data_IF_403155835661
#
_entry.id   IF_403155835661
#
_cell.length_a   1.000
_cell.length_b   1.000
_cell.length_c   1.000
_cell.angle_alpha   90.00
_cell.angle_beta   90.00
_cell.angle_gamma   90.00
#
_symmetry.space_group_name_H-M   'P 1'
#
loop_
_entity.id
_entity.type
_entity.pdbx_description
1 polymer ?
#
# COMPACT_ATOMS: atom_id res chain seq x y z
N UNK A 1 44.67 20.63 -57.69
CA UNK A 1 43.89 19.27 -57.31
C UNK A 1 44.13 18.89 -55.76
N UNK A 2 42.70 19.45 -55.73
CA UNK A 2 41.28 19.30 -54.80
C UNK A 2 41.25 17.94 -54.37
N UNK A 3 41.68 17.31 -53.23
CA UNK A 3 40.09 16.85 -52.31
C UNK A 3 40.70 17.14 -50.81
N UNK A 4 39.72 18.24 -50.64
CA UNK A 4 38.87 17.79 -48.99
C UNK A 4 37.78 16.72 -48.97
N UNK A 5 37.58 15.78 -48.39
CA UNK A 5 36.60 16.06 -47.26
C UNK A 5 36.65 15.08 -45.53
N UNK A 6 36.77 15.83 -44.79
CA UNK A 6 35.56 16.30 -43.91
C UNK A 6 35.44 15.16 -43.07
N UNK A 7 35.06 15.42 -41.90
CA UNK A 7 35.07 15.07 -40.16
C UNK A 7 34.02 13.75 -40.35
N UNK A 8 34.75 12.90 -39.37
CA UNK A 8 33.17 12.11 -38.58
C UNK A 8 33.00 13.17 -37.09
N UNK A 9 32.73 13.34 -36.86
CA UNK A 9 31.44 13.91 -36.03
C UNK A 9 30.98 12.42 -35.25
N UNK A 10 31.29 12.14 -33.96
CA UNK A 10 30.99 10.84 -33.09
C UNK A 10 29.51 11.76 -32.59
N UNK A 11 28.74 11.43 -33.58
CA UNK A 11 27.29 12.15 -32.32
C UNK A 11 26.88 10.90 -31.56
N UNK A 12 26.93 11.04 -30.31
CA UNK A 12 26.36 10.29 -29.54
C UNK A 12 25.01 10.00 -29.11
N UNK A 13 24.03 9.44 -30.17
CA UNK A 13 22.83 9.21 -29.59
C UNK A 13 22.42 8.91 -28.41
N UNK A 14 21.54 10.47 -27.71
CA UNK A 14 20.85 9.44 -26.30
C UNK A 14 19.87 9.32 -26.69
N UNK A 15 20.03 7.80 -26.87
CA UNK A 15 18.35 6.94 -27.06
C UNK A 15 17.43 7.72 -25.83
N UNK A 16 16.45 8.06 -26.11
CA UNK A 16 15.42 8.23 -25.01
C UNK A 16 14.82 6.84 -24.87
N UNK A 17 15.09 6.49 -23.62
CA UNK A 17 14.23 5.28 -23.10
C UNK A 17 12.99 6.18 -22.89
N UNK A 18 12.22 5.86 -23.98
CA UNK A 18 10.77 6.08 -23.77
C UNK A 18 10.29 4.91 -22.66
N UNK A 19 9.88 5.11 -21.79
CA UNK A 19 9.12 3.91 -20.77
C UNK A 19 7.83 4.76 -21.47
N UNK A 20 7.96 3.61 -22.06
CA UNK A 20 6.34 3.39 -22.37
C UNK A 20 5.27 2.98 -21.09
N UNK A 21 4.78 3.49 -20.46
CA UNK A 21 4.09 3.31 -19.41
C UNK A 21 3.19 2.51 -19.85
N UNK A 22 2.75 1.10 -19.09
CA UNK A 22 1.72 0.51 -19.91
C UNK A 22 0.60 0.74 -19.56
N UNK A 23 -0.63 0.83 -20.37
CA UNK A 23 -1.53 1.47 -20.55
C UNK A 23 -2.62 0.71 -19.82
N UNK A 24 -2.76 1.27 -18.19
CA UNK A 24 -4.21 1.11 -17.88
C UNK A 24 -3.86 -1.18 -17.21
N UNK A 25 -3.17 -1.33 -16.38
CA UNK A 25 -3.25 -2.17 -15.67
C UNK A 25 -4.54 -1.89 -14.67
N UNK A 26 -5.23 -2.92 -14.28
CA UNK A 26 -6.21 -2.69 -13.17
C UNK A 26 -6.02 -2.32 -12.22
N UNK A 27 -5.38 -1.26 -11.87
CA UNK A 27 -5.65 -0.51 -10.36
C UNK A 27 -7.46 0.26 -10.07
N UNK A 28 -8.24 -0.33 -10.67
CA UNK A 28 -9.80 0.13 -10.39
C UNK A 28 -10.36 -0.47 -9.28
N UNK A 29 -9.74 -1.77 -8.67
CA UNK A 29 -10.28 -2.90 -7.73
C UNK A 29 -9.69 -2.27 -6.29
N UNK A 30 -8.97 -1.37 -5.81
CA UNK A 30 -9.34 -0.95 -4.34
C UNK A 30 -10.34 -0.32 -3.86
N UNK A 31 -10.93 -1.02 -3.18
CA UNK A 31 -12.53 -1.31 -2.74
C UNK A 31 -12.96 -0.13 -3.22
N UNK A 32 -13.89 -0.61 -4.40
CA UNK A 32 -14.77 -0.12 -5.08
C UNK A 32 -16.20 -1.30 -4.92
N UNK A 33 -15.67 -2.90 -4.91
CA UNK A 33 -16.65 -3.64 -5.15
C UNK A 33 -15.61 -4.85 -4.21
N UNK A 34 -16.51 -5.45 -3.03
CA UNK A 34 -16.34 -6.40 -2.49
C UNK A 34 -17.72 -7.16 -2.99
N UNK A 35 -18.10 -7.68 -3.81
CA UNK A 35 -19.08 -8.99 -4.07
C UNK A 35 -18.29 -9.46 -5.10
N UNK A 36 -17.14 -10.47 -4.55
CA UNK A 36 -17.01 -11.90 -5.12
C UNK A 36 -15.50 -11.85 -3.90
N UNK A 37 -16.04 -13.85 -4.11
CA UNK A 37 -15.18 -14.70 -3.09
C UNK A 37 -13.69 -14.90 -4.48
N UNK A 38 -12.77 -14.61 -3.44
CA UNK A 38 -11.23 -14.98 -4.40
C UNK A 38 -11.34 -16.94 -4.10
N UNK A 39 -11.28 -17.30 -4.92
CA UNK A 39 -10.55 -19.03 -5.01
C UNK A 39 -8.87 -18.39 -5.04
N UNK A 40 -8.70 -19.18 -4.28
CA UNK A 40 -6.93 -19.08 -4.40
C UNK A 40 -6.91 -20.24 -4.11
N UNK A 41 -6.23 -21.10 -5.50
CA UNK A 41 -5.36 -22.47 -5.46
C UNK A 41 -3.74 -22.45 -5.17
N UNK A 42 -3.59 -23.50 -4.09
CA UNK A 42 -2.65 -23.37 -3.54
C UNK A 42 -1.13 -24.07 -4.52
N UNK A 43 -0.04 -23.43 -4.08
CA UNK A 43 1.11 -23.66 -4.84
C UNK A 43 1.72 -23.79 -3.38
N UNK A 44 3.35 -24.70 -3.66
CA UNK A 44 4.06 -25.57 -2.52
C UNK A 44 5.26 -25.25 -1.92
N UNK A 45 5.94 -24.88 -0.99
CA UNK A 45 7.13 -24.93 -0.73
C UNK A 45 7.45 -23.38 -0.37
N UNK A 46 8.55 -23.24 0.67
CA UNK A 46 8.86 -23.30 2.44
C UNK A 46 8.48 -22.53 3.00
N UNK A 47 8.13 -21.91 3.19
CA UNK A 47 7.45 -20.79 4.44
C UNK A 47 5.45 -20.99 4.38
N UNK A 48 4.71 -21.72 3.93
CA UNK A 48 3.23 -21.73 4.75
C UNK A 48 3.28 -21.85 5.94
N UNK A 49 2.75 -20.76 6.91
CA UNK A 49 2.80 -21.24 8.02
C UNK A 49 1.70 -22.22 8.16
N UNK A 50 2.08 -23.72 9.27
CA UNK A 50 1.00 -24.46 9.57
C UNK A 50 -0.39 -24.09 9.34
N UNK A 51 -1.32 -24.90 8.97
CA UNK A 51 -2.74 -24.51 9.15
C UNK A 51 -3.25 -24.42 10.37
N UNK A 52 -2.44 -24.39 11.65
CA UNK A 52 -2.79 -24.16 13.10
C UNK A 52 -2.35 -22.73 13.13
N UNK A 53 -1.53 -22.69 12.36
CA UNK A 53 -0.96 -20.94 13.07
C UNK A 53 -1.20 -20.21 11.57
N UNK A 54 -1.95 -20.53 11.06
CA UNK A 54 -2.71 -19.93 9.70
C UNK A 54 -4.21 -19.56 10.38
N UNK A 55 -4.83 -20.54 11.24
CA UNK A 55 -5.95 -20.20 11.67
C UNK A 55 -6.07 -19.48 12.96
N UNK A 56 -5.00 -19.37 13.91
CA UNK A 56 -4.91 -18.48 14.67
C UNK A 56 -4.70 -16.70 14.42
N UNK A 57 -3.55 -16.97 13.02
CA UNK A 57 -3.37 -15.02 12.74
C UNK A 57 -4.91 -15.10 12.23
N UNK A 58 -5.20 -15.90 11.17
CA UNK A 58 -7.22 -15.66 11.07
C UNK A 58 -7.96 -15.38 12.00
N UNK A 59 -7.56 -16.12 12.82
CA UNK A 59 -8.68 -15.40 14.63
C UNK A 59 -8.19 -13.99 15.19
N UNK A 60 -7.14 -13.89 14.99
CA UNK A 60 -6.73 -12.63 15.75
C UNK A 60 -6.99 -11.38 14.59
N UNK A 61 -7.17 -11.66 13.52
CA UNK A 61 -7.85 -11.00 12.68
C UNK A 61 -8.84 -10.49 12.39
N UNK A 62 -9.85 -11.50 12.63
CA UNK A 62 -11.31 -11.18 12.75
C UNK A 62 -11.71 -11.05 14.39
N UNK A 63 -10.99 -11.48 15.20
CA UNK A 63 -11.30 -11.39 16.98
C UNK A 63 -11.15 -9.96 17.49
N UNK A 64 -9.72 -10.44 17.45
CA UNK A 64 -8.76 -8.88 17.86
C UNK A 64 -8.69 -7.65 17.13
N UNK A 65 -8.65 -8.05 16.18
CA UNK A 65 -8.99 -6.23 15.28
C UNK A 65 -10.51 -6.25 14.94
N UNK A 66 -11.11 -6.92 14.94
CA UNK A 66 -12.66 -6.77 14.59
C UNK A 66 -12.70 -6.45 13.00
N UNK A 67 -11.93 -7.02 11.98
CA UNK A 67 -11.92 -6.98 10.72
C UNK A 67 -11.77 -8.17 9.78
N UNK A 68 -13.27 -8.48 8.70
CA UNK A 68 -12.89 -9.67 8.12
C UNK A 68 -11.49 -9.73 7.50
N UNK A 69 -10.89 -10.91 7.63
CA UNK A 69 -9.53 -11.46 7.31
C UNK A 69 -9.09 -11.13 5.85
N UNK A 70 -10.47 -11.90 4.96
CA UNK A 70 -10.01 -11.86 3.41
C UNK A 70 -10.10 -10.12 3.10
N UNK A 71 -11.33 -9.44 3.42
CA UNK A 71 -10.97 -8.13 3.37
C UNK A 71 -9.82 -7.31 3.48
N UNK A 72 -9.36 -7.37 4.82
CA UNK A 72 -7.90 -7.22 5.31
C UNK A 72 -6.64 -7.55 4.41
N UNK A 73 -6.86 -9.37 4.21
CA UNK A 73 -5.98 -9.04 3.37
C UNK A 73 -5.80 -8.29 1.83
N UNK A 74 -6.85 -8.43 1.12
CA UNK A 74 -6.94 -7.53 -0.31
C UNK A 74 -6.91 -6.14 0.37
N UNK A 75 -7.24 -5.39 1.59
CA UNK A 75 -6.49 -4.24 1.72
C UNK A 75 -5.04 -4.13 2.05
N UNK A 76 -4.66 -5.02 2.65
CA UNK A 76 -3.00 -4.84 2.59
C UNK A 76 -1.74 -5.25 1.14
N UNK A 77 -3.08 -6.16 0.12
CA UNK A 77 -2.30 -6.08 -0.72
C UNK A 77 -2.30 -4.97 -1.93
N UNK A 78 -3.77 -4.46 -1.51
CA UNK A 78 -3.96 -2.84 -2.00
C UNK A 78 -2.83 -2.03 -1.86
N UNK A 79 -2.91 -1.66 -0.33
CA UNK A 79 -1.76 -0.46 -0.40
C UNK A 79 -0.27 -1.08 -0.56
N UNK A 80 0.12 -2.39 -0.46
CA UNK A 80 1.31 -2.91 -0.93
C UNK A 80 1.39 -2.18 -2.69
N UNK A 81 0.82 -2.84 -3.11
CA UNK A 81 0.52 -2.67 -4.58
C UNK A 81 0.39 -0.99 -5.19
N UNK A 82 -0.32 -0.14 -4.58
CA UNK A 82 -0.45 1.42 -4.79
C UNK A 82 1.06 2.26 -4.24
N UNK A 83 1.36 1.48 -3.02
CA UNK A 83 2.81 2.11 -2.77
C UNK A 83 3.98 1.52 -3.76
N UNK A 84 4.41 0.48 -4.12
CA UNK A 84 5.10 0.45 -5.06
C UNK A 84 5.22 1.14 -6.06
N UNK A 85 3.70 1.70 -6.81
CA UNK A 85 3.76 2.43 -7.85
C UNK A 85 3.70 3.80 -7.79
N UNK A 86 4.18 4.33 -6.41
CA UNK A 86 3.31 5.62 -5.79
C UNK A 86 2.20 6.43 -6.13
N UNK A 87 0.95 5.49 -6.21
CA UNK A 87 -0.42 5.99 -6.79
C UNK A 87 -0.81 6.41 -5.52
N UNK A 88 -0.73 7.99 -5.54
CA UNK A 88 -0.85 8.52 -4.65
C UNK A 88 -2.66 8.84 -4.24
N UNK A 89 -3.11 9.04 -5.39
CA UNK A 89 -5.05 9.08 -5.86
C UNK A 89 -5.59 7.38 -5.45
N UNK A 90 -5.16 6.37 -4.93
CA UNK A 90 -5.01 5.26 -4.77
C UNK A 90 -4.87 5.01 -3.31
N UNK A 91 -3.36 5.15 -2.66
CA UNK A 91 -3.10 5.71 -1.36
C UNK A 91 -4.57 6.63 -0.73
N UNK A 92 -4.61 7.95 -1.25
CA UNK A 92 -5.73 8.84 -0.47
C UNK A 92 -6.97 8.37 -0.66
N UNK A 93 -7.63 7.64 -0.97
CA UNK A 93 -8.92 6.94 -0.83
C UNK A 93 -8.11 5.52 0.05
N UNK A 94 -7.79 5.24 0.69
CA UNK A 94 -7.20 3.79 1.30
C UNK A 94 -7.06 4.78 3.10
N UNK A 95 -6.71 5.96 2.75
CA UNK A 95 -6.69 6.65 4.11
C UNK A 95 -8.40 6.91 4.61
N UNK A 96 -8.66 6.95 6.41
CA UNK A 96 -9.64 7.68 7.27
C UNK A 96 -8.50 9.04 7.39
N UNK A 97 -9.41 10.19 7.17
CA UNK A 97 -9.24 11.85 7.41
C UNK A 97 -10.10 12.29 8.46
N UNK A 98 -9.57 13.11 9.29
CA UNK A 98 -8.48 13.52 9.11
C UNK A 98 -7.21 12.44 9.79
N UNK A 99 -6.07 12.26 8.76
CA UNK A 99 -4.70 11.47 9.07
C UNK A 99 -4.09 12.09 10.09
N UNK A 100 -3.75 11.40 10.85
CA UNK A 100 -2.74 11.34 12.03
C UNK A 100 -1.46 10.84 11.39
N UNK A 101 -0.40 12.42 11.53
CA UNK A 101 0.81 11.91 11.15
C UNK A 101 1.85 11.72 12.30
N UNK A 102 2.65 11.37 12.87
CA UNK A 102 3.36 11.16 13.73
C UNK A 102 4.56 11.35 13.24
N UNK A 103 5.77 12.23 13.10
CA UNK A 103 7.30 12.31 12.90
C UNK A 103 7.90 13.17 14.12
N UNK A 104 8.95 11.91 14.36
CA UNK A 104 9.64 12.04 15.54
C UNK A 104 8.60 12.92 16.28
N UNK A 105 9.24 14.28 16.82
CA UNK A 105 8.47 14.76 18.02
C UNK A 105 7.54 15.28 17.87
N UNK A 106 6.60 15.41 16.38
CA UNK A 106 5.43 16.26 16.14
C UNK A 106 4.52 15.36 15.56
N UNK A 107 3.00 15.70 16.22
CA UNK A 107 1.80 15.01 15.66
C UNK A 107 1.32 15.82 14.51
N UNK A 108 0.82 15.83 13.05
CA UNK A 108 0.34 17.16 12.87
C UNK A 108 -0.99 16.05 11.87
N UNK A 109 -1.68 16.52 11.42
CA UNK A 109 -3.12 15.80 11.06
C UNK A 109 -3.18 16.80 9.30
N UNK A 110 -3.31 15.67 8.49
CA UNK A 110 -3.68 15.77 7.00
C UNK A 110 -5.26 15.87 6.42
N UNK A 111 -5.73 16.21 6.43
CA UNK A 111 -7.27 16.70 6.34
C UNK A 111 -8.48 16.32 5.28
N UNK A 112 -7.83 16.13 4.22
CA UNK A 112 -8.53 15.72 2.78
C UNK A 112 -7.25 14.98 2.20
N UNK A 113 -7.88 14.02 1.31
CA UNK A 113 -7.01 13.58 0.06
C UNK A 113 -6.26 14.75 -1.06
N UNK A 114 -6.86 15.93 -1.35
CA UNK A 114 -6.25 16.89 -1.93
C UNK A 114 -4.89 17.37 -0.98
N UNK A 115 -5.20 17.56 0.49
CA UNK A 115 -3.71 17.42 0.64
C UNK A 115 -2.11 16.62 0.92
N UNK A 116 -3.03 15.37 1.08
CA UNK A 116 -2.45 14.19 1.28
C UNK A 116 -1.62 13.84 -0.07
N UNK A 117 -2.08 14.37 -1.00
CA UNK A 117 -1.39 13.88 -2.46
C UNK A 117 -1.02 14.96 -2.77
N UNK A 118 -0.48 16.29 -2.18
CA UNK A 118 0.41 17.57 -2.51
C UNK A 118 1.67 16.77 -0.93
N UNK A 119 1.27 16.79 0.06
CA UNK A 119 2.23 16.20 1.18
C UNK A 119 2.66 14.62 0.72
N UNK A 120 2.12 14.36 -0.10
CA UNK A 120 2.40 12.44 -0.24
C UNK A 120 4.09 12.21 0.24
N UNK A 121 5.06 12.84 -0.51
CA UNK A 121 6.33 12.79 -0.34
C UNK A 121 6.74 12.90 1.26
N UNK A 122 6.31 13.41 1.93
CA UNK A 122 6.54 13.96 3.66
C UNK A 122 5.64 12.29 4.39
N UNK A 123 4.62 12.15 4.07
CA UNK A 123 3.76 11.11 4.36
C UNK A 123 4.42 9.42 4.35
N UNK A 124 4.51 8.93 2.75
CA UNK A 124 5.37 8.01 2.64
C UNK A 124 6.55 8.64 2.27
N UNK A 125 7.49 8.66 2.98
CA UNK A 125 8.94 9.03 2.82
C UNK A 125 9.43 7.37 3.03
N UNK A 126 10.73 7.39 2.33
CA UNK A 126 11.51 5.98 2.26
C UNK A 126 11.73 5.00 3.55
N UNK A 127 11.15 5.30 4.33
CA UNK A 127 10.98 4.21 5.73
C UNK A 127 10.11 3.85 5.74
N UNK A 128 8.76 5.02 5.81
CA UNK A 128 7.32 4.22 5.42
C UNK A 128 7.11 2.97 4.33
N UNK A 129 7.60 3.89 3.35
CA UNK A 129 7.42 2.50 2.56
C UNK A 129 8.26 1.47 1.69
N UNK A 130 9.90 1.35 2.95
CA UNK A 130 10.19 -0.08 3.01
C UNK A 130 9.55 -0.65 4.20
N UNK A 131 9.00 -0.54 5.05
CA UNK A 131 8.32 -1.11 5.81
C UNK A 131 7.19 -1.48 5.83
N UNK A 132 6.39 -1.63 4.77
CA UNK A 132 4.93 -1.64 3.67
C UNK A 132 5.44 -2.91 2.67
N UNK A 133 6.72 -2.35 2.14
CA UNK A 133 7.14 -3.49 1.24
C UNK A 133 8.12 -4.73 1.42
N UNK A 134 8.94 -4.55 3.09
CA UNK A 134 9.24 -5.66 3.62
C UNK A 134 8.25 -6.39 4.15
N UNK A 135 6.96 -5.84 4.74
CA UNK A 135 5.99 -6.39 5.27
C UNK A 135 5.48 -7.56 4.30
N UNK A 136 5.01 -9.22 5.14
CA UNK A 136 4.14 -9.81 4.41
C UNK A 136 2.87 -9.72 5.33
N UNK A 137 1.60 -10.22 5.06
CA UNK A 137 0.91 -10.10 5.51
C UNK A 137 0.54 -10.93 6.57
N UNK A 138 0.95 -12.46 6.54
CA UNK A 138 1.16 -13.23 7.66
C UNK A 138 1.79 -12.62 9.02
N UNK A 139 2.47 -11.82 8.95
CA UNK A 139 3.42 -11.46 9.84
C UNK A 139 3.10 -10.05 10.49
N UNK A 140 2.24 -9.76 10.25
CA UNK A 140 2.18 -8.33 10.59
C UNK A 140 1.52 -8.30 12.29
N UNK A 141 1.81 -7.39 13.05
CA UNK A 141 1.06 -7.29 14.17
C UNK A 141 -0.33 -6.95 14.36
N UNK A 142 -0.81 -7.62 15.06
CA UNK A 142 -2.21 -7.51 15.34
C UNK A 142 -2.78 -7.59 16.97
N UNK A 143 -3.94 -6.51 16.45
CA UNK A 143 -4.31 -5.88 18.68
C UNK A 143 -5.88 -5.37 18.35
N UNK A 144 -6.13 -5.27 19.39
CA UNK A 144 -7.53 -4.65 19.18
C UNK A 144 -7.86 -2.91 18.36
N UNK A 145 -6.58 -2.55 18.38
CA UNK A 145 -6.24 -1.28 17.60
C UNK A 145 -6.58 -1.46 15.96
N UNK A 146 -6.25 -2.48 15.64
CA UNK A 146 -6.03 -3.27 14.46
C UNK A 146 -4.89 -3.69 13.78
N UNK A 147 -4.41 -3.73 12.37
CA UNK A 147 -3.24 -4.26 12.18
C UNK A 147 -2.14 -2.97 12.15
N UNK A 148 -0.83 -3.46 12.53
CA UNK A 148 0.21 -2.45 12.14
C UNK A 148 1.18 -2.99 11.46
N UNK A 149 1.75 -2.18 10.20
CA UNK A 149 2.71 -2.80 9.68
C UNK A 149 4.19 -2.05 10.05
N UNK A 150 5.22 -3.06 9.90
CA UNK A 150 6.76 -2.77 10.60
C UNK A 150 6.47 -2.34 11.76
N UNK A 151 7.58 -1.59 12.31
CA UNK A 151 7.47 -1.26 13.72
C UNK A 151 6.84 -0.18 14.44
N UNK A 152 5.49 0.18 13.70
CA UNK A 152 4.24 1.08 13.75
C UNK A 152 4.43 2.26 12.82
N UNK A 153 4.75 2.07 11.84
CA UNK A 153 4.79 2.89 10.35
C UNK A 153 3.68 3.35 10.00
N UNK A 154 2.51 2.00 9.65
CA UNK A 154 1.31 2.53 9.40
C UNK A 154 0.40 1.65 10.05
N UNK A 155 -0.54 2.05 10.93
CA UNK A 155 -1.84 1.32 11.38
C UNK A 155 -3.11 1.78 10.57
N UNK A 156 -3.84 -0.03 10.36
CA UNK A 156 -4.92 0.06 9.72
C UNK A 156 -5.94 -0.54 10.90
N UNK A 157 -7.04 0.20 10.77
CA UNK A 157 -8.07 -0.22 11.33
C UNK A 157 -9.50 -0.23 10.61
N UNK A 158 -10.58 -0.70 11.00
CA UNK A 158 -12.03 -0.63 10.45
C UNK A 158 -12.58 0.18 11.13
N UNK A 159 -13.29 1.34 10.27
CA UNK A 159 -13.93 1.97 10.59
C UNK A 159 -15.44 2.07 10.33
N UNK A 160 -16.46 2.64 11.70
CA UNK A 160 -17.86 2.30 11.59
C UNK A 160 -18.47 3.43 11.10
N UNK A 161 -19.01 3.84 10.26
CA UNK A 161 -19.80 5.11 10.26
C UNK A 161 -21.30 4.89 10.46
N UNK A 162 -21.53 5.88 10.88
CA UNK A 162 -23.48 5.72 11.51
C UNK A 162 -23.65 5.29 10.41
N UNK A 163 -24.59 4.16 10.47
CA UNK A 163 -25.89 3.67 9.75
C UNK A 163 -24.77 2.56 8.73
N UNK A 164 -24.00 2.33 9.04
CA UNK A 164 -23.40 0.89 8.44
C UNK A 164 -22.85 -0.06 9.66
N UNK A 165 -23.22 -1.44 9.33
CA UNK A 165 -23.61 -2.51 9.81
C UNK A 165 -22.32 -2.94 9.41
N UNK A 166 -21.44 -3.33 8.83
CA UNK A 166 -19.83 -3.30 8.40
C UNK A 166 -18.77 -2.04 8.49
N UNK A 167 -17.77 -2.39 9.37
CA UNK A 167 -16.68 -1.59 9.39
C UNK A 167 -16.35 -1.42 7.76
N UNK A 168 -15.46 -0.38 7.60
CA UNK A 168 -14.95 -0.05 6.11
C UNK A 168 -13.17 -0.41 6.67
N UNK A 169 -12.20 -0.86 6.03
CA UNK A 169 -11.14 -0.79 6.49
C UNK A 169 -10.32 0.46 5.93
N UNK A 170 -9.48 0.83 6.82
CA UNK A 170 -8.98 2.28 6.58
C UNK A 170 -7.39 2.60 7.20
N UNK A 171 -6.40 3.17 6.24
CA UNK A 171 -5.22 3.55 6.94
C UNK A 171 -5.98 4.64 8.51
N UNK A 172 -5.40 4.58 9.44
CA UNK A 172 -6.22 5.57 10.63
C UNK A 172 -4.29 6.64 10.82
N UNK A 173 -3.56 5.78 11.06
CA UNK A 173 -1.93 6.77 11.24
C UNK A 173 -1.07 6.40 10.58
N UNK A 174 -0.19 7.48 10.41
CA UNK A 174 1.15 7.12 9.60
C UNK A 174 2.26 7.66 10.49
N UNK A 175 3.12 7.18 11.09
CA UNK A 175 4.30 6.90 11.75
C UNK A 175 5.49 7.34 10.59
N UNK A 176 6.31 8.48 10.44
CA UNK A 176 7.24 8.51 9.18
C UNK A 176 8.59 9.22 10.17
#
# INVERSE_FOLDING_TARGET
MALRPHPLLYLQAITALSFAMPPGTTYANCPHGLTGKPSYQAETSLSVPSRSAENVFRRAVNEQAGLDFDEAKLFFDCLKDATKHDDKTALSRLVQYPLRIHALDRASTIATPVAFRKQYPLIFNQRVKDAIEAQRFEDVFVSYRGIMIGNGEVWISGITERGRSKPTIKIISINN
#
